data_IF_358620798610
#
_entry.id   IF_358620798610
#
_cell.length_a   1.000
_cell.length_b   1.000
_cell.length_c   1.000
_cell.angle_alpha   90.00
_cell.angle_beta   90.00
_cell.angle_gamma   90.00
#
_symmetry.space_group_name_H-M   'P 1'
#
loop_
_entity.id
_entity.type
_entity.pdbx_description
1 polymer ?
#
# COMPACT_ATOMS: atom_id res chain seq x y z
N UNK A 1 8.60 8.46 18.35
CA UNK A 1 9.19 7.04 17.78
C UNK A 1 8.48 6.13 18.28
N UNK A 2 7.89 5.81 19.34
CA UNK A 2 6.92 4.75 19.81
C UNK A 2 5.71 5.31 19.24
N UNK A 3 4.82 6.66 18.92
CA UNK A 3 3.73 7.23 18.47
C UNK A 3 3.66 6.73 16.81
N UNK A 4 4.77 6.86 16.08
CA UNK A 4 4.81 6.59 15.12
C UNK A 4 4.73 5.08 14.71
N UNK A 5 5.43 3.78 15.52
CA UNK A 5 5.23 2.34 15.43
C UNK A 5 3.47 2.12 16.12
N UNK A 6 2.78 2.88 16.85
CA UNK A 6 1.49 2.67 17.13
C UNK A 6 0.93 2.73 16.25
N UNK A 7 1.21 4.41 14.92
CA UNK A 7 -0.05 4.74 14.03
C UNK A 7 0.50 3.61 12.77
N UNK A 8 1.70 3.15 12.39
CA UNK A 8 1.41 1.92 11.39
C UNK A 8 1.08 0.15 12.01
N UNK A 9 0.94 0.40 13.41
CA UNK A 9 0.41 -0.94 13.76
C UNK A 9 -1.48 -0.66 13.25
N UNK A 10 -1.79 0.47 13.63
CA UNK A 10 -3.03 0.79 13.69
C UNK A 10 -3.46 0.68 12.01
N UNK A 11 -2.60 0.94 10.96
CA UNK A 11 -2.90 0.95 9.46
C UNK A 11 -2.92 -0.73 9.41
N UNK A 12 -2.09 -1.43 9.68
CA UNK A 12 -2.26 -2.97 9.84
C UNK A 12 -3.05 -3.58 9.89
N UNK A 13 -3.86 -2.85 11.35
CA UNK A 13 -5.60 -3.71 11.87
C UNK A 13 -6.34 -3.46 10.82
N UNK A 14 -6.83 -1.99 11.24
CA UNK A 14 -7.54 -1.44 9.76
C UNK A 14 -7.84 -2.21 8.61
N UNK A 15 -6.48 -1.90 7.50
CA UNK A 15 -6.71 -2.61 6.08
C UNK A 15 -6.87 -4.42 6.22
N UNK A 16 -6.33 -4.92 7.14
CA UNK A 16 -6.50 -6.44 7.44
C UNK A 16 -8.20 -6.88 7.55
N UNK A 17 -8.39 -5.88 7.97
CA UNK A 17 -10.10 -5.81 8.74
C UNK A 17 -11.04 -5.36 6.97
N UNK A 18 -10.62 -4.19 6.14
CA UNK A 18 -10.88 -3.76 4.89
C UNK A 18 -10.84 -5.12 3.76
N UNK A 19 -9.70 -5.52 3.79
CA UNK A 19 -9.38 -6.42 2.73
C UNK A 19 -9.78 -7.53 2.85
N UNK A 20 -10.60 -8.20 3.97
CA UNK A 20 -11.63 -9.26 4.53
C UNK A 20 -13.03 -9.06 4.20
N UNK A 21 -13.36 -7.80 3.85
CA UNK A 21 -14.65 -7.32 3.94
C UNK A 21 -15.44 -7.75 2.35
N UNK A 22 -16.41 -8.99 2.71
CA UNK A 22 -17.33 -9.42 0.99
C UNK A 22 -17.78 -8.18 0.24
N UNK A 23 -17.48 -8.40 -1.66
CA UNK A 23 -17.86 -7.68 -2.00
C UNK A 23 -19.46 -7.68 -2.06
N UNK A 24 -20.34 -6.46 -2.02
CA UNK A 24 -21.60 -6.52 -1.93
C UNK A 24 -22.15 -5.69 -2.95
N UNK A 25 -23.45 -5.96 -3.69
CA UNK A 25 -23.69 -4.98 -5.21
C UNK A 25 -24.22 -3.66 -4.49
N UNK A 26 -23.59 -2.35 -4.85
CA UNK A 26 -24.13 -1.22 -4.76
C UNK A 26 -22.52 -1.00 -3.94
N UNK A 27 -21.58 -1.54 -3.47
CA UNK A 27 -20.53 -0.84 -2.61
C UNK A 27 -19.75 -0.18 -4.02
N UNK A 28 -19.00 0.66 -3.42
CA UNK A 28 -17.96 1.38 -3.76
C UNK A 28 -16.70 1.29 -3.86
N UNK A 29 -15.43 0.63 -4.21
CA UNK A 29 -14.23 0.11 -4.38
C UNK A 29 -13.08 1.19 -4.97
N UNK A 30 -11.87 1.55 -4.83
CA UNK A 30 -10.86 2.46 -5.04
C UNK A 30 -10.68 1.77 -5.79
N UNK A 31 -9.49 1.82 -6.97
CA UNK A 31 -8.41 1.22 -7.80
C UNK A 31 -7.15 1.94 -6.84
N UNK A 32 -5.94 1.21 -6.42
CA UNK A 32 -4.84 1.25 -6.33
C UNK A 32 -3.40 0.89 -7.40
N UNK A 33 -2.91 0.97 -7.39
CA UNK A 33 -1.85 0.99 -8.49
C UNK A 33 -1.30 -0.49 -7.48
N UNK A 34 -1.17 -1.91 -7.96
CA UNK A 34 0.15 -2.76 -7.79
C UNK A 34 1.59 -2.39 -7.03
N UNK A 35 1.83 -1.37 -7.85
CA UNK A 35 3.13 -1.05 -7.21
C UNK A 35 3.41 0.01 -5.74
N UNK A 36 2.12 0.79 -6.12
CA UNK A 36 2.26 1.34 -4.90
C UNK A 36 2.38 0.69 -3.76
N UNK A 37 1.22 -0.27 -4.13
CA UNK A 37 0.53 -0.66 -3.00
C UNK A 37 1.26 -1.84 -2.28
N UNK A 38 1.99 -2.59 -2.82
CA UNK A 38 3.16 -3.39 -2.33
C UNK A 38 4.31 -2.83 -1.72
N UNK A 39 4.99 -1.59 -2.16
CA UNK A 39 5.54 -0.56 -1.27
C UNK A 39 4.86 0.23 0.12
N UNK A 40 3.45 0.06 0.01
CA UNK A 40 3.08 0.72 1.49
C UNK A 40 3.00 -0.88 2.26
N UNK A 41 2.99 -1.95 1.63
CA UNK A 41 2.88 -3.20 3.03
C UNK A 41 3.80 -3.78 2.77
N UNK A 42 5.31 -3.73 2.28
CA UNK A 42 6.43 -3.42 3.12
C UNK A 42 7.02 -2.06 4.43
N UNK A 43 6.68 -1.43 3.84
CA UNK A 43 6.22 0.07 4.93
C UNK A 43 6.11 -0.44 6.22
N UNK A 44 4.63 -1.06 6.04
CA UNK A 44 3.52 -1.11 7.46
C UNK A 44 4.53 -2.84 8.20
N UNK A 45 5.07 -3.56 7.60
CA UNK A 45 5.40 -4.97 7.42
C UNK A 45 4.07 -5.90 7.48
N UNK A 46 3.42 -5.43 6.68
CA UNK A 46 2.22 -6.45 5.95
C UNK A 46 2.39 -7.71 6.22
N UNK A 47 3.56 -7.95 5.27
CA UNK A 47 3.82 -8.89 4.66
C UNK A 47 4.29 -10.11 5.73
N UNK A 48 4.87 -9.48 6.69
CA UNK A 48 5.68 -10.29 8.58
C UNK A 48 7.18 -10.45 7.95
N UNK A 49 7.25 -10.60 6.27
CA UNK A 49 8.83 -10.68 5.51
C UNK A 49 9.88 -10.08 6.43
N UNK A 50 9.46 -8.81 6.52
CA UNK A 50 10.56 -7.71 6.54
C UNK A 50 10.51 -6.35 7.47
N UNK A 51 9.97 -6.89 9.37
CA UNK A 51 10.00 -6.51 10.01
C UNK A 51 10.78 -5.73 10.98
N UNK A 52 12.15 -5.56 10.19
CA UNK A 52 13.42 -4.85 10.57
C UNK A 52 13.20 -3.28 9.97
N UNK A 53 12.25 -3.26 8.58
CA UNK A 53 12.59 -1.57 7.34
C UNK A 53 11.08 -1.03 7.72
N UNK A 54 10.17 -1.94 9.31
CA UNK A 54 8.55 -1.36 9.69
C UNK A 54 9.17 0.26 10.17
N UNK A 55 8.45 1.17 9.58
CA UNK A 55 8.53 2.35 9.50
C UNK A 55 9.45 3.45 9.21
N UNK A 56 10.15 2.85 8.17
CA UNK A 56 11.89 3.15 7.95
C UNK A 56 11.33 4.32 6.54
N UNK A 57 12.18 5.48 6.98
CA UNK A 57 12.21 6.57 5.37
C UNK A 57 12.37 5.75 4.18
N UNK A 58 13.48 4.94 4.14
CA UNK A 58 13.98 4.32 2.77
C UNK A 58 12.71 3.57 2.43
N UNK A 59 11.70 2.91 2.74
CA UNK A 59 10.66 2.27 2.02
C UNK A 59 9.25 2.78 2.34
N UNK A 60 9.58 3.97 2.74
CA UNK A 60 8.35 5.22 2.63
C UNK A 60 7.33 4.96 1.23
N UNK A 61 6.43 4.56 0.76
CA UNK A 61 5.60 4.42 -0.48
C UNK A 61 5.22 6.17 -0.70
N UNK A 62 5.41 7.55 -0.08
CA UNK A 62 5.44 8.22 -0.66
C UNK A 62 3.60 8.62 -0.95
N UNK A 63 3.05 9.73 -1.94
CA UNK A 63 1.91 9.73 -2.19
C UNK A 63 1.01 9.15 -3.06
N UNK A 64 -0.15 8.50 -2.69
CA UNK A 64 -1.16 7.53 -3.71
C UNK A 64 -0.36 7.86 -5.09
N UNK A 65 0.12 6.87 -5.96
CA UNK A 65 0.34 6.99 -7.68
C UNK A 65 -0.10 5.83 -8.27
N UNK A 66 -1.29 5.82 -8.94
CA UNK A 66 -1.95 5.33 -9.59
C UNK A 66 -1.89 5.69 -11.36
N UNK A 67 -0.68 6.55 -11.49
CA UNK A 67 -0.66 6.84 -13.21
C UNK A 67 -0.50 5.51 -14.08
N UNK A 68 0.44 5.03 -13.09
CA UNK A 68 0.54 3.16 -14.18
C UNK A 68 -0.77 2.46 -14.53
N UNK A 69 -1.86 2.81 -13.64
CA UNK A 69 -3.48 2.70 -14.39
C UNK A 69 -4.14 3.34 -15.23
N UNK A 70 -3.61 4.61 -15.80
CA UNK A 70 -4.25 5.12 -16.80
C UNK A 70 -3.86 5.41 -18.13
N UNK A 71 -4.47 5.13 -18.58
CA UNK A 71 -3.97 4.74 -20.18
C UNK A 71 -3.37 6.02 -20.76
N UNK A 72 -2.55 5.58 -21.85
CA UNK A 72 -1.43 6.63 -22.25
C UNK A 72 -0.05 6.77 -21.12
N UNK A 73 -0.28 6.06 -19.92
CA UNK A 73 1.55 5.56 -19.49
C UNK A 73 1.95 4.19 -19.98
N UNK A 74 2.88 4.90 -21.38
CA UNK A 74 3.91 3.46 -22.01
C UNK A 74 5.02 4.09 -21.56
N UNK A 75 5.07 2.86 -21.06
CA UNK A 75 6.66 2.49 -20.84
C UNK A 75 7.51 2.82 -22.22
N UNK A 76 8.13 3.68 -22.48
CA UNK A 76 8.52 3.66 -23.53
C UNK A 76 10.09 2.87 -23.25
N UNK A 77 10.14 1.85 -23.68
CA UNK A 77 10.89 0.86 -23.67
C UNK A 77 12.41 1.40 -24.40
N UNK A 78 13.22 2.23 -23.69
CA UNK A 78 14.60 1.81 -24.43
C UNK A 78 15.17 1.17 -25.31
N UNK A 79 14.82 0.90 -26.58
CA UNK A 79 16.10 0.15 -27.32
C UNK A 79 16.87 0.99 -27.29
#
# INVERSE_FOLDING_TARGET
MDEMKSDIDEQVVKISEFLKRELKPGDVWYLVSAGWFKQWKKYIGFDGSNKTCKGECDVYPGPIDNSALQEGHITEKSD
#
